data_IF_824426977639
#
_entry.id   IF_824426977639
#
_cell.length_a   1.000
_cell.length_b   1.000
_cell.length_c   1.000
_cell.angle_alpha   90.00
_cell.angle_beta   90.00
_cell.angle_gamma   90.00
#
_symmetry.space_group_name_H-M   'P 1'
#
loop_
_entity.id
_entity.type
_entity.pdbx_description
1 polymer ?
#
# COMPACT_ATOMS: atom_id res chain seq x y z
N UNK A 1 -7.25 16.35 -8.12
CA UNK A 1 -7.88 15.24 -7.30
C UNK A 1 -6.56 14.27 -7.60
N UNK A 2 -6.26 13.09 -6.94
CA UNK A 2 -5.25 11.80 -7.57
C UNK A 2 -5.87 11.18 -8.02
N UNK A 3 -5.07 10.32 -8.94
CA UNK A 3 -6.02 9.61 -9.16
C UNK A 3 -6.23 8.06 -8.73
N UNK A 4 -7.04 7.34 -8.87
CA UNK A 4 -7.45 6.20 -8.41
C UNK A 4 -6.33 5.51 -8.12
N UNK A 5 -5.85 5.41 -9.16
CA UNK A 5 -4.03 3.83 -8.75
C UNK A 5 -3.34 4.68 -7.45
N UNK A 6 -3.22 6.25 -7.55
CA UNK A 6 -2.69 6.90 -6.68
C UNK A 6 -3.25 6.79 -5.07
N UNK A 7 -4.33 6.55 -4.36
CA UNK A 7 -5.01 5.97 -3.98
C UNK A 7 -5.03 4.50 -3.48
N UNK A 8 -5.15 3.59 -4.26
CA UNK A 8 -4.69 2.55 -4.45
C UNK A 8 -2.99 2.22 -4.20
N UNK A 9 -2.05 2.61 -4.56
CA UNK A 9 -0.84 2.33 -3.99
C UNK A 9 -0.96 3.07 -2.79
N UNK A 10 -1.41 3.96 -2.07
CA UNK A 10 -1.20 4.58 -0.88
C UNK A 10 -1.52 3.51 0.10
N UNK A 11 -2.37 2.40 -0.41
CA UNK A 11 -2.83 1.80 0.75
C UNK A 11 -1.47 0.38 0.31
N UNK A 12 -1.52 -0.07 -0.93
CA UNK A 12 -0.99 -1.18 -1.32
C UNK A 12 -2.15 -2.03 -1.56
N UNK A 13 -3.63 -2.31 -0.96
CA UNK A 13 -4.42 -3.31 -1.06
C UNK A 13 -5.58 -2.38 -1.92
N UNK A 14 -5.91 -3.79 -2.78
CA UNK A 14 -7.20 -3.75 -3.18
C UNK A 14 -8.16 -4.65 -3.19
N UNK A 15 -9.25 -4.82 -2.59
CA UNK A 15 -10.19 -5.61 -2.53
C UNK A 15 -10.76 -6.15 -3.51
N UNK A 16 -10.47 -7.65 -4.01
CA UNK A 16 -11.65 -8.03 -5.11
C UNK A 16 -12.89 -8.53 -5.02
N UNK A 17 -13.94 -8.12 -4.82
CA UNK A 17 -15.06 -8.77 -4.07
C UNK A 17 -16.19 -9.05 -5.47
N UNK A 18 -16.64 -10.02 -5.25
CA UNK A 18 -17.85 -11.07 -6.19
C UNK A 18 -18.96 -10.29 -5.13
N UNK A 19 -20.06 -9.70 -5.50
CA UNK A 19 -20.94 -9.63 -4.45
C UNK A 19 -22.45 -9.89 -5.16
N UNK A 20 -23.15 -10.70 -4.32
CA UNK A 20 -24.27 -11.67 -4.60
C UNK A 20 -25.54 -10.88 -4.60
N UNK A 21 -25.58 -10.30 -3.46
CA UNK A 21 -26.76 -9.54 -2.39
C UNK A 21 -26.25 -8.19 -2.93
N UNK A 22 -26.52 -7.19 -3.31
CA UNK A 22 -26.74 -5.68 -3.79
C UNK A 22 -27.04 -4.67 -2.39
N UNK A 23 -28.08 -5.40 -1.75
CA UNK A 23 -28.76 -4.75 -0.54
C UNK A 23 -27.66 -4.41 0.91
N UNK A 24 -26.39 -6.07 0.45
CA UNK A 24 -24.91 -5.87 1.46
C UNK A 24 -24.05 -5.04 1.20
N UNK A 25 -24.02 -4.49 -0.25
CA UNK A 25 -22.97 -3.84 -0.70
C UNK A 25 -22.72 -2.92 0.09
N UNK A 26 -23.32 -2.16 0.81
CA UNK A 26 -23.03 -0.72 1.36
C UNK A 26 -22.29 -0.97 2.94
N UNK A 27 -22.66 -2.22 3.69
CA UNK A 27 -22.41 -2.84 4.73
C UNK A 27 -20.58 -3.26 4.84
N UNK A 28 -20.61 -3.88 3.76
CA UNK A 28 -19.24 -4.47 2.92
C UNK A 28 -18.66 -3.57 2.81
N UNK A 29 -18.69 -2.39 2.24
CA UNK A 29 -18.00 -1.75 1.85
C UNK A 29 -17.51 -0.43 2.75
N UNK A 30 -18.79 -0.10 4.19
CA UNK A 30 -18.58 0.47 5.45
C UNK A 30 -17.37 -0.50 5.84
N UNK A 31 -17.24 -1.79 6.29
CA UNK A 31 -16.87 -2.56 6.88
C UNK A 31 -15.16 -3.06 6.68
N UNK A 32 -14.76 -2.70 4.84
CA UNK A 32 -13.44 -2.50 4.49
C UNK A 32 -12.89 -0.79 5.23
N UNK A 33 -13.93 -0.01 4.77
CA UNK A 33 -13.23 1.12 5.74
C UNK A 33 -13.07 1.16 6.98
N UNK A 34 -13.72 0.46 7.84
CA UNK A 34 -13.25 0.60 9.17
C UNK A 34 -11.83 -0.29 9.35
N UNK A 35 -11.73 -1.13 8.41
CA UNK A 35 -10.41 -1.54 8.50
C UNK A 35 -9.56 -0.99 7.39
N UNK A 36 -9.60 0.34 7.19
CA UNK A 36 -8.42 1.31 6.56
C UNK A 36 -8.39 1.22 5.15
N UNK A 37 -9.43 0.78 3.86
CA UNK A 37 -9.32 0.52 3.07
C UNK A 37 -10.20 1.52 2.32
N UNK A 38 -10.21 2.31 1.83
CA UNK A 38 -10.62 3.14 0.76
C UNK A 38 -10.97 2.68 -0.73
N UNK A 39 -10.54 1.42 -1.24
CA UNK A 39 -10.64 1.38 -2.22
C UNK A 39 -11.60 -0.40 -2.29
N UNK A 40 -12.40 -0.31 -3.71
CA UNK A 40 -12.97 -1.85 -3.39
C UNK A 40 -13.03 -2.01 -5.24
N UNK A 41 -12.55 -3.38 -5.47
CA UNK A 41 -12.94 -3.69 -6.72
C UNK A 41 -14.11 -4.98 -6.75
N UNK A 42 -15.29 -4.34 -7.43
CA UNK A 42 -16.51 -5.09 -7.68
C UNK A 42 -16.50 -5.75 -8.91
N UNK A 43 -16.41 -7.31 -8.53
CA UNK A 43 -16.14 -8.15 -9.93
C UNK A 43 -17.80 -8.03 -10.49
N UNK A 44 -17.71 -7.52 -11.99
CA UNK A 44 -18.98 -7.96 -13.02
C UNK A 44 -18.95 -9.24 -13.56
N UNK A 45 -19.56 -10.14 -12.80
CA UNK A 45 -19.58 -11.61 -13.05
C UNK A 45 -20.85 -12.02 -13.28
N UNK A 46 -21.87 -10.87 -12.01
CA UNK A 46 -23.40 -11.23 -12.03
C UNK A 46 -23.76 -9.69 -12.27
N UNK A 47 -25.26 -10.07 -12.26
CA UNK A 47 -26.47 -8.70 -12.50
C UNK A 47 -25.97 -8.02 -11.13
N UNK A 48 -26.20 -8.71 -9.97
CA UNK A 48 -26.07 -7.66 -8.58
C UNK A 48 -24.66 -6.86 -8.63
N UNK A 49 -23.93 -6.91 -9.62
CA UNK A 49 -22.95 -6.59 -9.43
C UNK A 49 -22.46 -4.69 -9.94
N UNK A 50 -23.48 -4.41 -10.90
CA UNK A 50 -23.93 -2.56 -11.16
C UNK A 50 -24.54 -2.26 -10.38
N UNK A 51 -25.47 -2.79 -9.37
CA UNK A 51 -26.06 -2.34 -8.72
C UNK A 51 -25.54 -1.59 -7.32
N UNK A 52 -24.66 -3.26 -7.12
CA UNK A 52 -23.73 -3.04 -5.92
C UNK A 52 -23.08 -1.93 -5.74
N UNK A 53 -22.06 -1.92 -6.90
CA UNK A 53 -21.34 -0.82 -7.14
C UNK A 53 -21.86 0.62 -7.18
N UNK A 54 -23.17 0.93 -7.38
CA UNK A 54 -24.18 2.38 -7.47
C UNK A 54 -24.18 2.78 -6.07
N UNK A 55 -24.84 1.46 -5.42
CA UNK A 55 -25.31 1.65 -3.92
C UNK A 55 -23.88 1.91 -3.03
N UNK A 56 -22.75 1.52 -3.33
CA UNK A 56 -21.73 1.55 -2.72
C UNK A 56 -21.05 3.43 -2.95
N UNK A 57 -21.29 3.86 -4.74
CA UNK A 57 -21.10 4.89 -4.66
C UNK A 57 -21.92 5.97 -4.23
N UNK A 58 -23.45 5.54 -3.88
CA UNK A 58 -24.25 6.60 -3.68
C UNK A 58 -24.02 6.70 -2.08
N UNK A 59 -23.32 5.75 -1.50
CA UNK A 59 -22.82 5.77 0.07
C UNK A 59 -21.77 6.14 0.67
N UNK A 60 -20.48 5.74 0.04
CA UNK A 60 -19.51 6.29 -0.07
C UNK A 60 -18.77 6.90 -1.34
N UNK A 61 -19.38 8.26 -1.95
CA UNK A 61 -18.78 8.85 -2.83
C UNK A 61 -17.22 9.10 -2.78
N UNK A 62 -16.25 9.15 -1.96
CA UNK A 62 -15.52 9.24 -1.47
C UNK A 62 -14.22 8.20 -1.91
N UNK A 63 -14.70 6.68 -1.68
CA UNK A 63 -14.74 5.34 -1.68
C UNK A 63 -13.87 5.12 -3.42
N UNK A 64 -13.45 4.52 -3.48
CA UNK A 64 -12.35 4.41 -5.04
C UNK A 64 -13.47 3.35 -4.92
N UNK A 65 -14.33 2.78 -5.73
CA UNK A 65 -14.80 1.58 -6.25
C UNK A 65 -14.98 1.89 -7.67
N UNK A 66 -14.08 0.25 -8.29
CA UNK A 66 -14.01 0.22 -9.79
C UNK A 66 -15.16 -0.83 -10.08
N UNK A 67 -15.07 -1.10 -11.21
CA UNK A 67 -15.32 -2.77 -12.01
C UNK A 67 -14.37 -2.96 -12.28
N UNK A 68 -14.43 -4.54 -12.09
CA UNK A 68 -13.51 -5.86 -12.16
C UNK A 68 -14.34 -6.91 -13.47
N UNK A 69 -13.21 -7.53 -13.77
CA UNK A 69 -13.86 -8.52 -14.67
C UNK A 69 -14.81 -7.91 -16.18
N UNK A 70 -14.74 -6.66 -16.54
CA UNK A 70 -14.71 -5.70 -17.46
C UNK A 70 -14.19 -6.21 -18.80
N UNK A 71 -14.90 -6.75 -19.98
CA UNK A 71 -13.73 -7.56 -20.63
C UNK A 71 -14.14 -6.91 -22.37
N UNK A 72 -15.30 -5.71 -22.52
CA UNK A 72 -15.53 -5.00 -23.74
C UNK A 72 -16.26 -3.71 -23.19
N UNK A 73 -16.49 -2.53 -24.74
CA UNK A 73 -17.06 -1.35 -24.26
C UNK A 73 -18.19 -1.25 -23.86
N UNK A 74 -19.10 -1.88 -24.09
CA UNK A 74 -20.36 -1.73 -23.68
C UNK A 74 -20.48 -2.14 -22.05
N UNK A 75 -19.83 -3.17 -21.25
CA UNK A 75 -19.38 -3.14 -20.15
C UNK A 75 -18.95 -1.62 -19.51
N UNK A 76 -17.82 -1.16 -19.91
CA UNK A 76 -17.07 -0.17 -19.27
C UNK A 76 -18.55 1.20 -19.13
N UNK A 77 -19.57 1.15 -20.42
CA UNK A 77 -20.25 2.15 -20.30
C UNK A 77 -21.28 1.86 -19.73
N UNK A 78 -21.56 0.42 -19.24
CA UNK A 78 -22.64 -0.04 -18.40
C UNK A 78 -21.71 0.69 -16.42
N UNK A 79 -20.44 -0.16 -16.34
CA UNK A 79 -19.93 0.34 -15.12
C UNK A 79 -19.63 1.73 -15.00
N UNK A 80 -19.64 2.50 -15.86
CA UNK A 80 -19.33 4.31 -15.53
C UNK A 80 -20.86 4.65 -15.29
N UNK A 81 -21.77 4.47 -15.98
CA UNK A 81 -23.32 4.91 -15.93
C UNK A 81 -23.42 4.28 -14.04
N UNK A 82 -22.93 2.91 -13.29
CA UNK A 82 -22.93 2.61 -11.88
C UNK A 82 -22.02 3.41 -10.90
N UNK A 83 -21.40 4.36 -11.74
CA UNK A 83 -20.58 4.98 -11.07
C UNK A 83 -19.23 4.84 -10.51
N UNK A 84 -18.85 3.53 -11.37
CA UNK A 84 -17.06 3.28 -11.19
C UNK A 84 -16.23 4.32 -11.53
N UNK A 85 -15.11 4.72 -10.59
CA UNK A 85 -14.03 5.56 -10.89
C UNK A 85 -12.73 4.86 -11.46
N UNK A 86 -12.76 3.39 -11.57
CA UNK A 86 -11.70 2.78 -12.55
C UNK A 86 -12.28 1.05 -13.03
N UNK A 87 -11.52 1.16 -14.10
CA UNK A 87 -11.90 -0.31 -14.43
C UNK A 87 -10.52 -1.01 -14.52
N UNK A 88 -10.93 -2.68 -14.43
CA UNK A 88 -10.15 -3.82 -14.37
C UNK A 88 -10.81 -4.67 -15.14
N UNK A 89 -9.49 -5.26 -16.39
CA UNK A 89 -10.02 -6.52 -16.85
C UNK A 89 -9.13 -7.73 -16.54
N UNK A 90 -9.11 -8.92 -17.01
CA UNK A 90 -8.86 -10.29 -16.88
C UNK A 90 -7.81 -10.30 -17.92
N UNK A 91 -7.78 -9.64 -18.77
CA UNK A 91 -6.67 -9.66 -20.10
C UNK A 91 -6.54 -8.09 -20.83
N UNK A 92 -5.79 -8.57 -21.65
CA UNK A 92 -5.40 -6.96 -22.44
C UNK A 92 -6.52 -7.44 -24.02
N UNK A 93 -7.30 -6.04 -23.43
CA UNK A 93 -8.36 -5.82 -24.68
C UNK A 93 -7.77 -4.30 -25.16
N UNK A 94 -7.83 -4.62 -26.28
CA UNK A 94 -6.97 -3.02 -27.13
C UNK A 94 -7.92 -2.50 -27.10
N UNK A 95 -9.19 -2.81 -27.66
CA UNK A 95 -10.50 -1.75 -28.33
C UNK A 95 -11.12 -1.19 -27.01
N UNK A 96 -10.93 -2.13 -26.16
CA UNK A 96 -11.46 -1.36 -24.66
C UNK A 96 -10.91 -0.70 -24.10
N UNK A 97 -8.89 -0.95 -24.05
CA UNK A 97 -8.55 0.05 -23.22
C UNK A 97 -8.32 1.51 -23.90
N UNK A 98 -8.12 1.46 -25.57
CA UNK A 98 -8.27 2.49 -26.09
C UNK A 98 -9.30 3.51 -26.15
N UNK A 99 -10.32 2.65 -25.98
CA UNK A 99 -11.71 3.32 -24.90
C UNK A 99 -11.59 4.24 -23.97
N UNK A 100 -10.61 3.59 -22.99
CA UNK A 100 -11.18 4.09 -21.71
C UNK A 100 -10.31 5.32 -21.60
N UNK A 101 -8.83 5.26 -22.36
CA UNK A 101 -8.40 6.12 -22.32
C UNK A 101 -8.85 7.56 -23.18
N UNK A 102 -9.52 7.07 -24.43
CA UNK A 102 -10.02 8.11 -25.12
C UNK A 102 -10.68 9.33 -24.10
N UNK A 103 -11.78 8.54 -23.01
CA UNK A 103 -13.06 8.83 -22.21
C UNK A 103 -12.60 9.08 -20.81
N UNK A 104 -11.04 9.83 -20.63
CA UNK A 104 -10.21 9.49 -19.35
C UNK A 104 -10.28 8.60 -18.28
N UNK A 105 -10.95 7.15 -18.36
CA UNK A 105 -11.43 6.53 -17.64
C UNK A 105 -10.14 5.50 -17.07
N UNK A 106 -9.68 5.86 -16.19
CA UNK A 106 -8.72 4.96 -15.38
C UNK A 106 -8.73 3.34 -15.90
N UNK A 107 -7.79 2.92 -16.52
CA UNK A 107 -7.94 1.50 -16.57
C UNK A 107 -6.60 0.60 -15.92
N UNK A 108 -6.94 -0.58 -15.50
CA UNK A 108 -5.77 -1.87 -16.00
C UNK A 108 -6.22 -2.87 -15.87
N UNK A 109 -5.80 -3.16 -17.45
CA UNK A 109 -5.57 -4.56 -18.05
C UNK A 109 -4.72 -5.41 -17.56
N UNK A 110 -5.44 -6.84 -17.44
CA UNK A 110 -4.58 -7.93 -17.25
C UNK A 110 -3.72 -8.22 -18.40
N UNK A 111 -2.53 -8.32 -17.79
CA UNK A 111 -1.19 -8.72 -19.10
C UNK A 111 -0.66 -9.79 -17.75
N UNK A 112 -0.34 -10.80 -18.63
CA UNK A 112 0.50 -12.07 -18.12
C UNK A 112 1.93 -12.50 -18.80
N UNK A 113 1.89 -11.78 -19.80
CA UNK A 113 3.36 -11.78 -20.98
C UNK A 113 4.10 -10.35 -21.59
N UNK A 114 5.27 -10.81 -21.54
CA UNK A 114 5.71 -9.08 -22.15
C UNK A 114 5.21 -8.45 -23.46
N UNK A 115 4.51 -9.11 -23.92
CA UNK A 115 3.77 -8.67 -25.24
C UNK A 115 3.03 -7.69 -25.11
N UNK A 116 1.85 -8.31 -23.86
CA UNK A 116 0.80 -7.66 -23.35
C UNK A 116 0.98 -6.60 -23.07
N UNK A 117 2.45 -6.33 -21.93
CA UNK A 117 2.92 -5.79 -21.28
C UNK A 117 3.19 -4.26 -22.02
N UNK A 118 3.95 -4.95 -23.08
CA UNK A 118 4.24 -3.61 -23.67
C UNK A 118 3.62 -2.95 -25.10
N UNK A 119 2.08 -4.19 -24.93
CA UNK A 119 1.18 -2.78 -25.88
C UNK A 119 0.75 -1.99 -24.73
N UNK A 120 0.71 -2.33 -23.33
CA UNK A 120 -0.27 -1.52 -22.62
C UNK A 120 0.27 -0.46 -22.47
N UNK A 121 2.15 -0.24 -22.66
CA UNK A 121 3.29 0.33 -22.72
C UNK A 121 3.47 0.98 -23.68
N UNK A 122 2.80 0.87 -25.08
CA UNK A 122 2.32 1.65 -26.30
C UNK A 122 1.84 2.64 -26.28
N UNK A 123 0.59 2.05 -25.64
CA UNK A 123 -0.60 3.03 -25.16
C UNK A 123 -0.38 4.14 -24.22
N UNK A 124 0.32 4.07 -23.07
CA UNK A 124 0.92 5.11 -22.24
C UNK A 124 0.72 4.37 -21.10
N UNK A 125 -0.16 3.33 -20.66
CA UNK A 125 -0.95 2.77 -19.43
C UNK A 125 1.02 2.65 -18.71
N UNK A 126 0.53 2.84 -16.93
CA UNK A 126 1.87 2.60 -16.10
C UNK A 126 1.52 1.52 -15.17
N UNK A 127 0.64 0.82 -15.17
CA UNK A 127 -0.36 -0.20 -14.32
C UNK A 127 -0.90 -1.08 -15.22
N UNK A 128 -0.22 -2.38 -14.56
CA UNK A 128 -1.20 -3.55 -15.21
C UNK A 128 -1.36 -4.39 -14.03
N UNK A 129 -2.58 -5.26 -14.01
CA UNK A 129 -2.92 -6.24 -13.18
C UNK A 129 -1.84 -7.46 -13.94
N UNK A 130 -1.21 -8.22 -13.01
CA UNK A 130 -0.61 -9.04 -13.05
C UNK A 130 -1.91 -10.17 -13.05
N UNK A 131 -2.56 -11.24 -14.20
CA UNK A 131 -3.32 -11.93 -13.43
C UNK A 131 -3.31 -13.31 -14.69
N UNK A 132 -3.47 -14.61 -13.92
CA UNK A 132 -3.15 -14.52 -12.73
C UNK A 132 -1.91 -15.08 -11.89
N UNK A 133 -1.51 -14.28 -10.95
CA UNK A 133 -0.48 -13.90 -10.62
C UNK A 133 0.52 -15.11 -10.34
N UNK A 134 -0.20 -16.12 -9.25
CA UNK A 134 0.63 -17.27 -8.47
C UNK A 134 0.70 -18.07 -9.63
N UNK A 135 0.13 -18.40 -11.01
CA UNK A 135 0.41 -19.30 -11.81
C UNK A 135 1.23 -18.56 -12.94
N UNK A 136 1.43 -16.86 -12.91
CA UNK A 136 2.49 -16.87 -13.91
C UNK A 136 3.62 -16.31 -13.40
N UNK A 137 3.99 -16.99 -12.35
CA UNK A 137 5.65 -17.01 -11.60
C UNK A 137 5.67 -15.73 -10.29
N UNK A 138 4.13 -14.93 -9.65
CA UNK A 138 4.35 -14.75 -8.51
C UNK A 138 5.17 -13.33 -8.88
N UNK A 139 5.97 -13.10 -7.61
CA UNK A 139 6.74 -11.74 -7.30
C UNK A 139 8.02 -12.37 -8.03
N UNK A 140 8.74 -13.34 -8.29
CA UNK A 140 9.50 -13.53 -9.29
C UNK A 140 9.88 -13.12 -10.90
N UNK A 141 8.71 -13.65 -11.65
CA UNK A 141 7.85 -13.15 -12.90
C UNK A 141 7.77 -11.17 -12.54
N UNK A 142 7.40 -10.83 -11.67
CA UNK A 142 7.42 -9.33 -11.74
C UNK A 142 8.74 -8.29 -11.65
N UNK A 143 10.14 -9.35 -10.56
CA UNK A 143 10.70 -8.67 -10.71
C UNK A 143 11.67 -9.18 -12.19
N UNK A 144 11.28 -10.05 -13.01
CA UNK A 144 12.21 -10.46 -14.37
C UNK A 144 11.65 -9.49 -14.96
N UNK A 145 10.24 -9.02 -15.11
CA UNK A 145 9.63 -7.79 -16.06
C UNK A 145 9.99 -6.93 -15.80
N UNK A 146 10.57 -6.14 -14.57
CA UNK A 146 10.54 -5.07 -14.52
C UNK A 146 12.11 -4.66 -14.99
N UNK A 147 12.64 -5.79 -15.77
CA UNK A 147 13.88 -5.28 -15.96
C UNK A 147 13.78 -4.57 -16.87
N UNK A 148 13.00 -5.04 -18.40
CA UNK A 148 12.85 -4.20 -19.76
C UNK A 148 11.82 -3.34 -19.62
N UNK A 149 10.74 -3.13 -18.39
CA UNK A 149 9.74 -2.42 -18.33
C UNK A 149 9.69 -1.87 -17.10
N UNK A 150 11.07 -1.14 -16.93
CA UNK A 150 10.98 -0.78 -15.90
C UNK A 150 10.36 0.51 -14.92
N UNK A 151 9.72 1.18 -16.37
CA UNK A 151 8.53 2.31 -15.83
C UNK A 151 7.21 1.41 -15.39
N UNK A 152 6.96 0.20 -15.38
CA UNK A 152 5.77 -0.60 -15.02
C UNK A 152 5.48 -0.60 -13.86
N UNK A 153 4.18 -0.44 -13.63
CA UNK A 153 4.10 -1.08 -11.81
C UNK A 153 3.10 -2.47 -12.40
N UNK A 154 2.95 -3.20 -11.22
CA UNK A 154 1.89 -4.16 -11.34
C UNK A 154 1.03 -4.31 -10.07
N UNK A 155 -0.03 -4.85 -10.63
CA UNK A 155 -1.36 -4.95 -9.46
C UNK A 155 -1.13 -6.97 -10.08
N UNK A 156 -0.52 -7.61 -9.18
CA UNK A 156 -0.60 -8.99 -8.91
C UNK A 156 -1.98 -9.63 -8.19
N UNK A 157 -3.22 -10.49 -9.04
CA UNK A 157 -3.98 -10.31 -8.52
C UNK A 157 -4.28 -11.96 -8.34
N UNK A 158 -4.71 -13.06 -7.88
CA UNK A 158 -4.77 -14.16 -7.90
C UNK A 158 -4.05 -15.29 -7.09
N UNK A 159 -4.28 -15.77 -5.71
CA UNK A 159 -3.02 -16.16 -4.80
C UNK A 159 -2.53 -15.44 -3.86
N UNK A 160 -2.81 -14.24 -3.82
CA UNK A 160 -2.53 -13.49 -2.47
C UNK A 160 -3.27 -13.74 -1.43
N UNK A 161 -2.39 -13.80 -0.49
CA UNK A 161 -3.14 -14.04 1.37
C UNK A 161 -1.84 -13.50 2.24
N UNK A 162 -2.38 -13.38 3.15
CA UNK A 162 -1.50 -12.60 4.57
C UNK A 162 -0.25 -12.92 4.30
N UNK A 163 0.35 -14.78 3.87
CA UNK A 163 1.55 -14.94 4.44
C UNK A 163 2.81 -14.70 3.63
N UNK A 164 2.12 -14.63 2.22
CA UNK A 164 2.95 -13.86 0.79
C UNK A 164 3.08 -12.21 0.66
N UNK A 165 1.68 -11.68 1.13
CA UNK A 165 1.32 -10.44 1.05
C UNK A 165 2.52 -9.60 1.26
N UNK A 166 3.37 -9.82 2.20
CA UNK A 166 4.58 -8.40 2.32
C UNK A 166 5.74 -8.59 1.50
N UNK A 167 5.94 -10.01 1.10
CA UNK A 167 7.08 -10.18 -0.11
C UNK A 167 6.79 -9.16 -1.51
N UNK A 168 5.30 -9.85 -1.83
CA UNK A 168 4.81 -8.97 -3.00
C UNK A 168 4.91 -7.42 -2.72
N UNK A 169 4.45 -7.20 -1.72
CA UNK A 169 4.30 -5.28 -1.36
C UNK A 169 6.25 -4.23 -1.22
N UNK A 170 6.91 -5.79 -0.62
CA UNK A 170 8.43 -5.31 -1.04
C UNK A 170 9.10 -4.89 -2.38
N UNK A 171 8.76 -5.47 -3.19
CA UNK A 171 8.35 -5.20 -4.57
C UNK A 171 8.13 -3.97 -4.92
N UNK A 172 9.48 -2.99 -5.64
CA UNK A 172 9.10 -1.78 -5.81
C UNK A 172 8.53 -1.47 -7.24
N UNK A 173 8.07 -2.86 -8.03
CA UNK A 173 7.83 -2.47 -9.38
C UNK A 173 5.98 -2.37 -9.04
N UNK A 174 5.71 -3.07 -7.28
CA UNK A 174 4.66 -3.48 -7.29
C UNK A 174 4.08 -2.43 -6.71
N UNK A 175 2.21 -2.44 -7.29
CA UNK A 175 1.88 -0.80 -6.92
C UNK A 175 0.99 -1.43 -5.74
N UNK A 176 0.41 -2.57 -5.81
CA UNK A 176 -0.71 -3.14 -4.76
C UNK A 176 -0.77 -3.97 -5.18
N UNK A 177 -1.81 -4.68 -4.17
CA UNK A 177 -1.86 -6.68 -4.38
C UNK A 177 -3.63 -6.62 -4.61
N UNK A 178 -4.15 -7.26 -5.26
CA UNK A 178 -5.27 -7.48 -5.59
C UNK A 178 -5.78 -8.99 -4.86
N UNK A 179 -6.46 -9.04 -3.98
CA UNK A 179 -7.29 -10.08 -3.52
C UNK A 179 -8.56 -10.60 -2.93
N UNK A 180 -9.24 -11.16 -2.54
CA UNK A 180 -10.63 -11.43 -2.06
C UNK A 180 -10.33 -12.40 -0.54
N UNK A 181 -8.90 -12.29 0.24
CA UNK A 181 -8.73 -12.60 1.21
C UNK A 181 -9.24 -11.79 2.34
N UNK A 182 -9.44 -10.82 2.16
CA UNK A 182 -9.54 -9.79 3.42
C UNK A 182 -11.25 -10.20 3.68
N UNK A 183 -12.39 -10.20 2.45
CA UNK A 183 -13.48 -10.54 2.81
C UNK A 183 -14.06 -11.62 1.43
N UNK A 184 -13.64 -13.06 2.18
CA UNK A 184 -14.33 -14.46 1.61
C UNK A 184 -15.92 -14.41 1.37
N UNK A 185 -15.98 -15.17 0.39
CA UNK A 185 -17.55 -15.36 0.11
C UNK A 185 -18.34 -15.85 1.00
N UNK A 186 -17.68 -17.17 2.01
CA UNK A 186 -18.72 -17.83 3.24
C UNK A 186 -18.53 -16.70 3.94
N UNK A 187 -17.89 -15.66 4.37
CA UNK A 187 -17.67 -14.29 6.03
C UNK A 187 -18.66 -13.35 4.85
N UNK A 188 -19.05 -13.13 3.59
CA UNK A 188 -19.74 -12.01 3.18
C UNK A 188 -21.46 -12.77 3.28
N UNK A 189 -21.28 -13.89 3.20
CA UNK A 189 -22.88 -14.68 3.58
C UNK A 189 -23.42 -15.03 4.63
N UNK A 190 -22.30 -14.71 5.99
CA UNK A 190 -22.93 -14.56 6.71
C UNK A 190 -23.11 -13.28 7.59
N UNK A 191 -22.66 -12.08 6.58
CA UNK A 191 -22.55 -11.18 6.93
C UNK A 191 -21.27 -11.04 8.61
N UNK A 192 -20.31 -11.04 8.64
CA UNK A 192 -19.56 -10.81 9.20
C UNK A 192 -18.63 -10.22 9.36
N UNK A 193 -19.25 -8.64 9.03
CA UNK A 193 -18.81 -7.49 8.91
C UNK A 193 -17.51 -7.01 9.64
N UNK A 194 -17.67 -7.47 10.49
CA UNK A 194 -16.46 -7.64 12.02
C UNK A 194 -15.19 -8.01 11.71
N UNK A 195 -15.24 -9.55 10.86
CA UNK A 195 -14.41 -10.02 10.50
C UNK A 195 -14.12 -9.51 9.10
N UNK A 196 -14.68 -8.77 8.32
CA UNK A 196 -14.13 -8.17 7.38
C UNK A 196 -13.31 -7.20 7.63
N UNK A 197 -13.67 -6.17 8.59
CA UNK A 197 -13.03 -4.94 9.02
C UNK A 197 -11.37 -5.75 9.56
N UNK A 198 -11.76 -6.68 10.52
CA UNK A 198 -10.13 -7.04 11.28
C UNK A 198 -9.99 -7.63 10.09
N UNK A 199 -10.09 -8.70 8.99
CA UNK A 199 -8.87 -8.57 7.85
C UNK A 199 -8.49 -7.96 7.18
N UNK A 200 -9.33 -6.54 7.01
CA UNK A 200 -8.83 -5.64 6.23
C UNK A 200 -7.53 -4.48 7.52
N UNK A 201 -7.62 -4.96 8.17
CA UNK A 201 -7.01 -4.19 9.20
C UNK A 201 -5.77 -4.62 9.01
N UNK A 202 -5.66 -6.45 9.58
CA UNK A 202 -4.38 -6.75 9.62
C UNK A 202 -3.73 -7.20 7.91
N UNK A 203 -4.22 -7.09 7.03
CA UNK A 203 -3.54 -6.50 5.67
C UNK A 203 -2.78 -5.41 5.38
N UNK A 204 -3.60 -3.93 5.96
CA UNK A 204 -2.61 -3.09 6.12
C UNK A 204 -2.04 -2.64 7.07
N UNK A 205 -1.96 -3.78 8.38
CA UNK A 205 -1.09 -3.72 9.35
C UNK A 205 0.58 -4.42 8.53
N UNK A 206 -0.20 -5.56 8.12
CA UNK A 206 0.76 -6.18 6.88
C UNK A 206 1.48 -5.93 5.80
N UNK A 207 1.15 -4.88 5.29
CA UNK A 207 1.25 -3.63 4.15
C UNK A 207 2.44 -2.19 4.69
N UNK A 208 2.22 -2.43 5.70
CA UNK A 208 2.93 -1.13 6.67
C UNK A 208 4.49 -2.11 6.87
N UNK A 209 4.02 -3.11 7.74
CA UNK A 209 4.86 -3.36 8.30
C UNK A 209 5.89 -3.44 9.48
N UNK A 210 5.16 -2.40 10.47
CA UNK A 210 6.20 -1.62 11.28
C UNK A 210 6.47 -2.57 11.93
N UNK A 211 8.30 -1.97 12.53
CA UNK A 211 8.81 -3.25 13.25
C UNK A 211 9.80 -1.39 13.96
N UNK A 212 10.22 -1.91 15.37
CA UNK A 212 11.45 -0.95 15.84
C UNK A 212 12.68 -0.58 15.50
N UNK A 213 13.12 0.37 14.98
CA UNK A 213 14.44 0.07 14.16
C UNK A 213 15.32 0.70 15.50
N UNK A 214 15.33 1.42 16.51
CA UNK A 214 16.30 1.86 17.04
C UNK A 214 15.30 2.82 18.42
N UNK A 215 15.94 3.08 19.30
CA UNK A 215 15.67 4.07 20.02
C UNK A 215 17.09 5.21 20.16
N UNK A 216 16.48 6.28 19.73
CA UNK A 216 17.61 7.54 20.02
C UNK A 216 17.74 8.05 21.72
N UNK A 217 18.68 8.84 22.24
CA UNK A 217 18.90 9.37 23.17
C UNK A 217 19.50 10.73 23.12
N UNK A 218 19.17 11.53 23.13
CA UNK A 218 19.48 12.82 23.21
C UNK A 218 20.64 13.00 24.40
N UNK A 219 22.08 13.25 24.37
CA UNK A 219 23.43 13.60 25.06
C UNK A 219 23.76 15.35 24.70
N UNK A 220 23.94 15.30 25.91
CA UNK A 220 24.43 16.74 26.11
C UNK A 220 26.14 17.18 24.79
N UNK A 221 26.41 15.99 24.39
CA UNK A 221 28.12 15.99 23.93
C UNK A 221 28.57 14.83 23.26
N UNK A 222 29.45 14.70 22.27
CA UNK A 222 29.87 13.44 22.24
C UNK A 222 30.69 12.83 23.90
N UNK A 223 31.19 13.59 24.04
CA UNK A 223 31.81 12.49 25.84
C UNK A 223 30.65 11.84 26.36
N UNK A 224 30.02 12.34 26.68
CA UNK A 224 28.75 11.77 27.57
C UNK A 224 28.03 10.66 26.09
N UNK A 225 28.11 10.89 24.99
CA UNK A 225 27.34 9.44 24.28
C UNK A 225 28.66 8.35 24.86
N UNK A 226 30.15 9.36 24.27
CA UNK A 226 31.14 7.82 24.38
C UNK A 226 30.84 6.88 26.04
N UNK A 227 30.80 7.65 26.58
CA UNK A 227 30.93 7.21 28.37
C UNK A 227 29.18 6.45 28.34
N UNK A 228 28.34 6.75 27.92
CA UNK A 228 27.18 5.82 27.82
C UNK A 228 26.87 4.90 26.82
N UNK A 229 27.71 4.92 25.59
CA UNK A 229 27.96 3.63 24.97
C UNK A 229 29.03 2.70 25.22
N UNK A 230 30.06 2.82 25.77
CA UNK A 230 30.82 1.91 26.85
C UNK A 230 30.47 1.46 27.87
N UNK A 231 29.31 2.31 28.64
CA UNK A 231 28.47 1.32 29.83
C UNK A 231 27.45 0.30 29.24
N UNK A 232 26.83 1.02 28.08
CA UNK A 232 25.71 0.38 27.83
C UNK A 232 26.49 -1.29 26.96
N UNK A 233 27.25 -1.45 26.85
CA UNK A 233 28.22 -2.34 25.92
C UNK A 233 28.93 -3.29 26.93
N UNK A 234 29.43 -2.54 27.91
CA UNK A 234 29.96 -3.61 29.10
C UNK A 234 28.51 -4.24 29.98
N UNK A 235 27.91 -4.17 29.34
CA UNK A 235 26.26 -4.49 29.85
C UNK A 235 25.72 -5.46 29.16
N UNK A 236 25.96 -5.14 27.66
CA UNK A 236 25.15 -5.77 26.57
C UNK A 236 26.29 -5.78 25.67
N UNK A 237 26.83 -6.75 25.38
CA UNK A 237 27.71 -6.97 24.59
C UNK A 237 27.66 -6.79 23.41
N UNK A 238 27.33 -5.54 22.74
CA UNK A 238 26.85 -5.61 21.23
C UNK A 238 27.32 -4.64 20.16
N UNK A 239 28.41 -4.15 20.53
CA UNK A 239 29.67 -3.42 19.74
C UNK A 239 29.10 -1.94 19.45
N UNK A 240 29.94 -1.36 19.76
CA UNK A 240 30.19 0.14 19.74
C UNK A 240 30.36 0.20 18.53
N UNK A 241 29.51 1.98 17.68
CA UNK A 241 30.09 2.27 16.36
C UNK A 241 29.79 3.33 16.26
N UNK A 242 31.33 4.16 16.60
CA UNK A 242 31.19 5.95 16.73
C UNK A 242 30.79 6.47 14.98
N UNK A 243 30.08 7.69 14.97
CA UNK A 243 29.39 8.26 13.53
C UNK A 243 29.83 9.91 14.00
N UNK A 244 29.84 10.21 13.27
CA UNK A 244 29.76 11.75 12.89
C UNK A 244 28.80 12.14 13.67
N UNK A 245 27.54 12.00 13.85
CA UNK A 245 26.23 12.86 14.31
C UNK A 245 25.87 12.35 15.70
N UNK A 246 26.26 11.13 15.98
CA UNK A 246 25.81 10.02 16.94
C UNK A 246 26.67 9.32 17.40
N UNK A 247 26.75 7.97 17.95
CA UNK A 247 27.33 6.86 18.50
C UNK A 247 26.22 5.87 18.68
N UNK A 248 26.24 4.42 17.64
CA UNK A 248 25.38 3.50 17.93
C UNK A 248 26.07 1.86 18.65
N UNK A 249 25.24 1.38 19.76
CA UNK A 249 25.90 0.36 20.30
C UNK A 249 24.22 -0.46 19.88
N UNK A 250 25.14 -1.62 19.18
CA UNK A 250 24.31 -2.53 18.31
C UNK A 250 23.66 -2.04 17.11
N UNK A 251 22.30 -2.05 17.20
CA UNK A 251 21.60 -1.44 16.02
C UNK A 251 20.70 -0.83 16.70
N UNK A 252 20.53 -1.09 18.02
CA UNK A 252 19.30 -0.64 18.67
C UNK A 252 19.02 0.73 19.15
N UNK A 253 20.12 1.05 20.11
CA UNK A 253 20.51 1.98 20.66
C UNK A 253 21.27 2.75 19.83
N UNK A 254 20.87 4.32 19.47
CA UNK A 254 21.10 5.45 18.88
C UNK A 254 22.01 6.29 20.15
N UNK A 255 22.96 7.03 20.21
CA UNK A 255 23.41 8.42 21.31
C UNK A 255 23.94 9.11 20.19
N UNK A 256 23.01 10.53 20.63
CA UNK A 256 23.04 11.78 19.91
C UNK A 256 23.97 12.45 20.39
N UNK A 257 25.07 12.45 19.42
CA UNK A 257 26.35 13.75 19.88
C UNK A 257 25.57 15.70 20.28
N UNK A 258 24.22 15.30 19.72
CA UNK A 258 23.94 17.08 19.86
C UNK A 258 22.74 16.66 20.10
N UNK A 259 21.88 17.35 20.65
CA UNK A 259 20.48 16.84 21.31
C UNK A 259 19.02 17.66 20.22
N UNK A 260 18.78 16.42 19.70
CA UNK A 260 17.88 16.47 18.20
C UNK A 260 16.40 16.50 18.19
N UNK A 261 15.48 15.96 17.66
CA UNK A 261 14.41 16.43 17.93
C UNK A 261 13.86 15.20 18.87
N UNK A 262 12.88 15.56 19.87
CA UNK A 262 12.43 15.09 20.70
C UNK A 262 12.96 15.21 22.06
N UNK A 263 12.08 15.74 23.95
CA UNK A 263 12.45 16.25 24.64
C UNK A 263 13.74 14.96 25.46
N UNK A 264 13.78 13.99 25.07
CA UNK A 264 14.16 12.49 25.51
C UNK A 264 15.28 11.90 24.14
N UNK A 265 14.96 12.50 22.82
CA UNK A 265 15.37 11.68 21.89
C UNK A 265 14.68 11.24 21.03
N UNK A 266 14.52 10.60 20.29
CA UNK A 266 13.52 9.67 19.19
C UNK A 266 13.18 8.11 19.56
N UNK A 267 12.11 7.49 18.71
CA UNK A 267 11.94 6.38 18.66
C UNK A 267 11.58 5.84 16.74
N UNK A 268 12.98 5.47 16.31
CA UNK A 268 12.61 5.04 14.69
C UNK A 268 12.02 3.72 14.75
N UNK A 269 10.52 3.52 13.50
CA UNK A 269 10.15 2.77 13.03
C UNK A 269 10.35 2.06 12.05
N UNK A 270 11.09 1.02 11.72
CA UNK A 270 11.21 0.44 10.17
C UNK A 270 9.67 0.52 9.68
N UNK A 271 9.67 0.36 8.30
CA UNK A 271 8.27 -0.07 7.38
C UNK A 271 8.55 -0.35 5.96
N UNK A 272 7.70 -1.27 5.57
CA UNK A 272 7.93 -1.85 3.90
C UNK A 272 7.82 -0.49 3.08
N UNK A 273 6.68 0.66 3.63
CA UNK A 273 6.61 1.69 2.67
C UNK A 273 6.48 3.19 3.27
N UNK A 274 7.46 4.09 2.86
CA UNK A 274 7.89 5.17 3.62
C UNK A 274 6.69 5.95 3.01
N UNK A 275 6.31 5.49 1.95
CA UNK A 275 5.07 6.67 1.28
C UNK A 275 3.70 6.11 1.50
N UNK A 276 3.53 4.83 1.73
CA UNK A 276 2.39 3.79 2.11
C UNK A 276 1.93 4.55 3.90
N UNK A 277 3.35 4.63 4.19
CA UNK A 277 3.04 5.20 6.08
C UNK A 277 2.88 5.78 6.72
N UNK A 278 3.43 6.93 5.18
CA UNK A 278 3.18 8.64 4.95
C UNK A 278 1.10 8.79 4.90
N UNK A 279 0.81 8.13 4.03
CA UNK A 279 -0.71 8.03 3.58
C UNK A 279 -1.90 7.36 4.95
N UNK A 280 -0.74 6.96 5.23
CA UNK A 280 -1.49 6.04 6.59
C UNK A 280 -1.68 6.96 7.73
N UNK A 281 -0.60 7.66 8.01
CA UNK A 281 -0.67 8.95 9.72
C UNK A 281 -1.78 9.81 8.61
N UNK A 282 -1.51 10.32 7.46
CA UNK A 282 -2.22 11.35 7.00
C UNK A 282 -3.77 11.32 6.89
N UNK A 283 -4.07 10.00 6.95
CA UNK A 283 -5.64 9.30 6.45
C UNK A 283 -6.22 9.72 8.08
N UNK A 284 -5.67 9.29 8.69
CA UNK A 284 -5.82 9.40 10.53
C UNK A 284 -5.60 10.76 11.50
N UNK A 285 -5.61 11.90 10.13
CA UNK A 285 -5.49 13.09 11.00
C UNK A 285 -4.08 13.57 11.75
N UNK A 286 -2.95 12.37 11.57
CA UNK A 286 -1.48 12.47 12.56
C UNK A 286 -0.84 13.45 11.87
N UNK A 287 -0.82 14.50 11.86
CA UNK A 287 0.77 16.02 11.42
C UNK A 287 1.97 14.39 11.06
N UNK A 288 2.50 15.02 10.21
CA UNK A 288 3.71 14.94 9.79
C UNK A 288 4.53 16.12 9.55
N UNK A 289 5.93 16.30 9.89
CA UNK A 289 7.12 17.25 9.81
C UNK A 289 7.70 17.44 8.55
N UNK A 290 6.68 18.08 7.72
CA UNK A 290 7.41 18.70 6.43
C UNK A 290 8.81 18.62 6.24
N UNK A 291 9.31 19.18 6.83
CA UNK A 291 10.42 19.55 6.67
C UNK A 291 11.65 18.62 6.71
N UNK A 292 10.95 17.48 7.64
CA UNK A 292 12.02 15.96 7.33
C UNK A 292 11.88 14.99 6.60
N UNK A 293 11.09 14.87 5.88
CA UNK A 293 10.96 14.40 4.62
C UNK A 293 12.17 14.41 3.95
N UNK A 294 12.67 13.30 4.12
CA UNK A 294 14.08 12.91 2.84
C UNK A 294 13.44 11.94 1.49
N UNK A 295 14.27 11.84 1.03
CA UNK A 295 14.51 10.91 -0.43
C UNK A 295 16.14 9.85 -0.22
N UNK A 296 15.53 8.76 -1.00
CA UNK A 296 16.88 7.95 -1.62
C UNK A 296 16.95 8.67 -2.93
N UNK A 297 18.53 8.39 -3.58
CA UNK A 297 19.17 8.23 -4.84
C UNK A 297 18.42 8.11 -6.27
N UNK A 298 17.34 7.22 -6.00
CA UNK A 298 16.00 6.99 -6.65
C UNK A 298 14.99 8.07 -6.69
N UNK A 299 15.03 9.09 -6.08
CA UNK A 299 13.59 10.10 -5.64
C UNK A 299 12.70 9.05 -4.97
N UNK A 300 12.85 8.10 -4.25
CA UNK A 300 11.98 7.33 -3.40
C UNK A 300 11.88 8.05 -1.86
N UNK A 301 11.23 8.13 -1.57
CA UNK A 301 10.53 8.99 -0.01
C UNK A 301 11.16 7.66 1.16
N UNK A 302 12.28 7.69 1.70
CA UNK A 302 12.82 7.04 2.53
C UNK A 302 12.50 7.32 3.93
N UNK A 303 12.41 8.31 4.14
CA UNK A 303 12.44 8.64 5.67
C UNK A 303 11.52 10.02 6.38
N UNK A 304 10.95 10.32 7.35
CA UNK A 304 9.95 11.69 7.79
C UNK A 304 9.88 11.24 9.63
N UNK A 305 9.88 12.36 9.90
CA UNK A 305 9.35 12.44 11.78
C UNK A 305 7.98 12.82 11.56
N UNK A 306 7.43 12.26 12.39
CA UNK A 306 5.55 12.73 12.93
C UNK A 306 6.46 14.42 13.30
N UNK A 307 5.09 15.29 13.71
CA UNK A 307 4.86 16.21 14.27
C UNK A 307 5.20 16.61 15.77
N UNK A 308 4.21 15.47 15.91
CA UNK A 308 3.91 15.30 17.85
C UNK A 308 4.82 14.33 17.98
N UNK A 309 5.60 14.38 19.64
CA UNK A 309 6.58 13.82 20.52
C UNK A 309 5.17 12.84 20.96
N UNK A 310 5.74 11.58 21.38
CA UNK A 310 5.03 11.07 22.35
C UNK A 310 5.69 10.17 23.48
N UNK A 311 5.34 10.60 24.89
CA UNK A 311 5.94 10.43 25.81
C UNK A 311 7.34 11.04 26.38
N UNK A 312 7.73 12.36 25.37
CA UNK A 312 8.95 12.94 24.82
C UNK A 312 9.89 12.54 24.29
N UNK A 313 9.81 11.51 23.42
CA UNK A 313 9.87 11.27 22.29
C UNK A 313 9.34 11.24 20.56
N UNK A 314 10.54 11.74 19.80
CA UNK A 314 10.47 11.84 18.56
C UNK A 314 9.72 11.17 17.98
N UNK A 315 9.06 10.61 16.97
CA UNK A 315 8.95 9.55 16.51
C UNK A 315 9.04 9.52 14.59
N UNK A 316 9.92 9.02 13.98
CA UNK A 316 10.17 9.06 12.93
C UNK A 316 10.07 7.57 12.37
N UNK A 317 9.87 7.22 10.73
CA UNK A 317 10.16 6.46 10.04
C UNK A 317 10.86 6.29 8.78
N UNK A 318 11.66 4.76 8.83
CA UNK A 318 12.60 4.55 7.82
C UNK A 318 11.87 3.69 7.07
N UNK A 319 12.34 3.34 5.86
CA UNK A 319 12.72 2.33 5.14
C UNK A 319 13.42 1.31 5.59
N UNK A 320 12.94 -0.39 4.87
CA UNK A 320 13.70 -1.33 5.56
C UNK A 320 14.71 -1.48 4.63
#
# INVERSE_FOLDING_TARGET
>A
MASPFDIIESTGILPVIKIEEPETSVELAAAIRAGGINAIEVTVRNDSALESLARIKAAFPDMMAGAGTVTNVGMVKAARGAGADFIVSPGFGKEMVEYCLADGIPVTPGCATPSEIQAAQELGLRVVKLFPANRCGGVGAIKDLSGPFGRMKFVPTCGINYDNLSEYLSCPAVAAVGGSFMAKADVIARHDWQTVTDNCRRAVELSLGFELAHVGMNCAGRDEASALADELNRRFPMGVRPGGKSTFVGTAVELMHIPYYGTHGHIGFRTNSVARAKAYFESRGIAINAESISYDAKGRMNFFYLADEVGGFALHVVGK
#
